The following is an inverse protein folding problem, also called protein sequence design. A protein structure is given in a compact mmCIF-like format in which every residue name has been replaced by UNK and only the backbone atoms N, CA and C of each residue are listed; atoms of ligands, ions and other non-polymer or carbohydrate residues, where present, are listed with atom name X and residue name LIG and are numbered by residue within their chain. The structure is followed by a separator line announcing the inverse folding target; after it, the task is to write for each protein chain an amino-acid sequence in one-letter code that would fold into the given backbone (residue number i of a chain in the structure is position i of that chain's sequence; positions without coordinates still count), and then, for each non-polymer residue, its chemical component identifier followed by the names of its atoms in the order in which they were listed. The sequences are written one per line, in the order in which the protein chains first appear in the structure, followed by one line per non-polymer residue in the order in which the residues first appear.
data_IF_503446362362
#
_entry.id   IF_503446362362
#
_cell.length_a   1.000
_cell.length_b   1.000
_cell.length_c   1.000
_cell.angle_alpha   90.00
_cell.angle_beta   90.00
_cell.angle_gamma   90.00
#
_symmetry.space_group_name_H-M   'P 1'
#
loop_
_entity.id
_entity.type
_entity.pdbx_description
1 polymer ?
#
# COMPACT_ATOMS: atom_id res chain seq x y z
N UNK A 1 16.46 -6.36 13.02
CA UNK A 1 16.05 -4.91 13.08
C UNK A 1 17.21 -4.26 12.17
N UNK A 2 16.58 -3.76 11.27
CA UNK A 2 17.72 -2.85 9.81
C UNK A 2 18.13 -1.40 10.59
N UNK A 3 19.53 -1.24 10.39
CA UNK A 3 19.84 0.13 10.93
C UNK A 3 19.37 1.13 10.30
N UNK A 4 18.73 1.26 8.63
CA UNK A 4 18.51 1.91 8.20
C UNK A 4 17.01 2.01 7.67
N UNK A 5 16.21 1.64 7.97
CA UNK A 5 14.78 0.55 7.64
C UNK A 5 14.08 0.19 9.42
N UNK A 6 13.08 1.31 9.47
CA UNK A 6 11.67 0.76 10.25
C UNK A 6 10.53 0.26 9.02
N UNK A 7 10.68 -1.15 9.03
CA UNK A 7 9.39 -1.34 8.57
C UNK A 7 8.75 -2.12 9.37
N UNK A 8 7.39 -1.86 9.45
CA UNK A 8 6.53 -2.72 10.07
C UNK A 8 5.15 -2.82 9.55
N UNK A 9 4.27 -3.94 9.92
CA UNK A 9 2.73 -3.99 9.37
C UNK A 9 1.91 -4.58 10.45
N UNK A 10 0.63 -3.52 11.22
CA UNK A 10 -0.23 -4.44 11.97
C UNK A 10 -1.80 -4.48 11.50
N UNK A 11 -1.86 -5.53 10.95
CA UNK A 11 -3.26 -6.34 11.34
C UNK A 11 -4.05 -5.55 12.21
N UNK A 12 -4.74 -5.74 13.15
CA UNK A 12 -4.99 -5.37 14.30
C UNK A 12 -4.56 -3.69 14.96
N UNK A 13 -4.21 -2.63 14.07
CA UNK A 13 -4.12 -1.24 14.57
C UNK A 13 -5.36 -0.75 14.39
N UNK A 14 -5.24 0.70 15.33
CA UNK A 14 -6.36 1.41 15.28
C UNK A 14 -6.55 1.67 13.71
N UNK A 15 -7.81 1.34 13.73
CA UNK A 15 -7.84 1.62 12.03
C UNK A 15 -7.77 0.19 10.93
N UNK A 16 -7.38 -0.74 11.67
CA UNK A 16 -6.89 -2.35 10.81
C UNK A 16 -5.72 -1.98 9.84
N UNK A 17 -5.03 -3.10 9.51
CA UNK A 17 -4.37 -3.11 8.14
C UNK A 17 -3.49 -1.71 8.30
N UNK A 18 -2.46 -1.88 9.01
CA UNK A 18 -1.54 -0.42 9.01
C UNK A 18 -0.26 -1.03 8.51
N UNK A 19 0.69 -0.58 7.49
CA UNK A 19 2.32 -0.04 7.78
C UNK A 19 2.76 0.78 7.66
N UNK A 20 4.15 0.47 7.70
CA UNK A 20 4.73 1.45 8.06
C UNK A 20 6.48 1.00 7.23
N UNK A 21 7.28 2.22 6.61
CA UNK A 21 8.39 2.49 5.62
C UNK A 21 9.10 3.36 5.87
N UNK A 22 10.24 3.53 7.25
CA UNK A 22 10.20 5.24 7.07
C UNK A 22 11.71 4.88 7.83
N UNK A 23 12.57 5.93 7.33
CA UNK A 23 13.99 6.33 8.08
C UNK A 23 13.93 6.06 9.90
N UNK A 24 14.89 5.24 10.14
CA UNK A 24 14.81 5.08 11.78
C UNK A 24 15.04 6.25 12.70
N UNK A 25 15.42 7.01 12.19
CA UNK A 25 15.81 8.32 12.72
C UNK A 25 15.07 9.41 12.77
N UNK A 26 13.80 9.58 11.89
CA UNK A 26 13.38 10.89 11.57
C UNK A 26 11.71 10.63 11.74
N UNK A 27 11.43 10.72 12.98
CA UNK A 27 10.36 10.34 13.57
C UNK A 27 9.07 11.40 12.85
N UNK A 28 9.64 12.87 12.21
CA UNK A 28 8.50 13.65 12.09
C UNK A 28 7.81 13.53 10.72
N UNK A 29 8.17 12.01 9.65
CA UNK A 29 7.68 11.78 8.95
C UNK A 29 6.89 10.66 8.84
N UNK A 30 6.60 10.26 10.02
CA UNK A 30 5.40 9.16 10.75
C UNK A 30 4.30 9.36 11.41
N UNK A 31 3.54 9.07 10.35
CA UNK A 31 1.98 9.06 11.18
C UNK A 31 1.49 8.07 10.83
N UNK A 32 0.47 7.22 11.67
CA UNK A 32 0.19 5.85 12.13
C UNK A 32 -1.43 5.57 10.98
N UNK A 33 -2.16 6.76 11.48
CA UNK A 33 -4.03 5.91 11.26
C UNK A 33 -3.99 5.18 9.69
N UNK A 34 -4.27 4.10 9.52
CA UNK A 34 -4.40 3.44 8.35
C UNK A 34 -3.36 3.68 7.35
N UNK A 35 -1.64 4.35 7.38
CA UNK A 35 -1.17 4.56 6.91
C UNK A 35 -0.48 3.46 6.17
N UNK A 36 -0.17 3.66 4.41
CA UNK A 36 0.43 1.98 3.50
C UNK A 36 -0.75 1.03 3.67
N UNK A 37 -1.93 1.31 4.00
CA UNK A 37 -2.84 0.08 4.09
C UNK A 37 -4.31 0.23 3.11
N UNK A 38 -3.81 1.17 2.40
CA UNK A 38 -4.83 2.05 1.69
C UNK A 38 -6.22 2.59 1.94
N UNK A 39 -7.14 3.43 1.54
CA UNK A 39 -8.57 3.57 2.07
C UNK A 39 -9.51 3.42 0.87
N UNK A 40 -11.02 2.64 1.70
CA UNK A 40 -12.05 2.79 1.35
C UNK A 40 -12.67 2.99 2.08
N UNK A 41 -13.74 4.54 1.20
CA UNK A 41 -14.83 5.20 2.75
C UNK A 41 -16.08 5.56 1.24
N UNK A 42 -17.09 4.83 1.92
CA UNK A 42 -18.34 4.36 1.31
C UNK A 42 -19.58 5.51 1.58
N UNK A 43 -20.40 5.70 1.16
CA UNK A 43 -22.02 6.09 1.10
C UNK A 43 -22.03 6.04 2.79
N UNK A 44 -22.36 6.53 3.57
CA UNK A 44 -22.94 5.91 4.93
C UNK A 44 -22.17 5.84 6.06
N UNK A 45 -20.79 6.14 5.56
CA UNK A 45 -19.50 6.30 6.63
C UNK A 45 -19.08 7.63 7.02
N UNK A 46 -19.69 8.15 8.22
CA UNK A 46 -19.17 9.68 8.66
C UNK A 46 -17.82 10.03 8.53
N UNK A 47 -16.83 9.03 8.50
CA UNK A 47 -15.36 9.21 8.79
C UNK A 47 -15.01 9.03 10.27
N UNK A 48 -15.74 9.09 10.99
CA UNK A 48 -15.23 9.26 12.60
C UNK A 48 -15.41 7.80 13.19
N UNK A 49 -13.80 7.58 13.73
CA UNK A 49 -13.61 6.35 14.25
C UNK A 49 -13.87 6.81 15.66
N UNK A 50 -15.48 6.41 16.27
CA UNK A 50 -15.85 6.23 17.45
C UNK A 50 -15.45 5.63 18.45
N UNK A 51 -14.91 5.72 19.84
CA UNK A 51 -14.68 4.79 20.62
C UNK A 51 -13.48 3.90 20.63
N UNK A 52 -12.52 4.01 19.55
CA UNK A 52 -11.76 3.17 19.60
C UNK A 52 -11.79 1.83 18.51
N UNK A 53 -12.94 1.84 18.30
CA UNK A 53 -13.45 0.63 17.14
C UNK A 53 -13.55 0.71 15.34
N UNK A 54 -13.17 0.10 14.78
CA UNK A 54 -13.61 0.75 13.45
C UNK A 54 -14.68 0.30 13.18
N UNK A 55 -15.57 1.29 12.45
CA UNK A 55 -17.16 1.54 12.57
C UNK A 55 -17.50 0.58 11.22
N UNK A 56 -16.40 0.54 10.07
CA UNK A 56 -17.08 -0.10 8.90
C UNK A 56 -15.63 -1.19 8.31
N UNK A 57 -15.00 -1.32 9.25
CA UNK A 57 -14.12 -2.38 9.02
C UNK A 57 -13.88 -3.47 9.82
N UNK A 58 -13.50 -5.07 9.08
CA UNK A 58 -13.46 -6.14 9.89
C UNK A 58 -12.64 -6.88 9.04
N UNK A 59 -11.34 -7.43 9.84
CA UNK A 59 -10.56 -8.41 9.66
C UNK A 59 -10.67 -9.37 9.27
N UNK A 60 -10.73 -10.44 8.28
CA UNK A 60 -11.11 -12.07 7.82
C UNK A 60 -9.88 -12.36 8.49
N UNK A 61 -8.92 -11.97 7.90
CA UNK A 61 -7.63 -13.36 8.03
C UNK A 61 -6.24 -12.97 7.01
N UNK A 62 -5.16 -13.14 8.17
CA UNK A 62 -4.11 -12.66 7.80
C UNK A 62 -2.69 -14.02 7.82
N UNK A 63 -1.77 -13.58 6.74
CA UNK A 63 -0.65 -14.49 7.26
C UNK A 63 0.94 -13.91 7.47
N UNK A 64 1.44 -14.00 8.26
CA UNK A 64 2.79 -13.43 8.09
C UNK A 64 3.69 -14.34 8.17
N UNK A 65 4.73 -14.72 7.23
CA UNK A 65 6.14 -15.07 7.27
C UNK A 65 7.36 -13.83 7.37
N UNK A 66 8.45 -14.39 7.59
CA UNK A 66 9.22 -14.05 7.91
C UNK A 66 10.95 -14.99 7.12
N UNK A 67 11.73 -13.74 6.95
CA UNK A 67 13.46 -14.38 6.37
C UNK A 67 14.03 -13.45 6.65
N UNK A 68 15.40 -13.96 6.49
CA UNK A 68 16.72 -12.90 7.05
C UNK A 68 16.23 -11.84 6.34
N UNK A 69 16.63 -10.68 7.38
CA UNK A 69 16.09 -9.33 6.89
C UNK A 69 14.83 -8.20 5.90
N UNK A 70 13.97 -9.59 6.54
CA UNK A 70 12.71 -8.78 6.25
C UNK A 70 11.12 -9.77 6.49
N UNK A 71 10.62 -9.70 6.04
CA UNK A 71 9.38 -10.46 5.95
C UNK A 71 8.34 -9.89 4.96
N UNK A 72 6.89 -10.93 5.21
CA UNK A 72 5.57 -11.24 4.10
C UNK A 72 4.88 -11.21 4.83
N UNK A 73 3.85 -10.51 4.25
CA UNK A 73 2.42 -10.44 5.24
C UNK A 73 1.49 -10.21 4.34
N UNK A 74 0.44 -11.22 4.15
CA UNK A 74 -0.79 -10.85 2.94
C UNK A 74 -2.20 -11.31 4.31
N UNK A 75 -3.62 -10.42 3.78
CA UNK A 75 -4.55 -10.64 4.67
C UNK A 75 -5.86 -9.94 3.90
N UNK A 76 -6.87 -9.90 4.31
CA UNK A 76 -7.97 -9.60 3.55
C UNK A 76 -8.75 -8.94 4.81
N UNK A 77 -9.51 -7.34 4.60
CA UNK A 77 -10.26 -6.68 5.37
C UNK A 77 -11.58 -6.56 4.66
N UNK A 78 -12.87 -6.67 4.98
CA UNK A 78 -14.11 -6.23 4.61
C UNK A 78 -14.27 -5.06 4.98
N UNK A 79 -14.51 -4.51 4.31
CA UNK A 79 -15.00 -2.87 3.65
C UNK A 79 -16.22 -2.60 3.86
N UNK A 80 -16.50 -1.04 4.45
CA UNK A 80 -17.97 -0.87 4.20
C UNK A 80 -19.09 -1.73 5.00
N UNK A 81 -18.54 -2.56 6.02
CA UNK A 81 -19.27 -2.91 7.26
C UNK A 81 -20.64 -2.46 7.74
N UNK A 82 -22.11 -2.59 7.91
CA UNK A 82 -22.34 -2.04 8.57
C UNK A 82 -23.49 -0.67 8.63
N UNK A 83 -23.02 -0.49 6.92
CA UNK A 83 -23.10 0.94 6.83
C UNK A 83 -24.75 1.23 6.40
N UNK A 84 -25.27 2.37 7.24
CA UNK A 84 -26.65 2.54 6.91
C UNK A 84 -26.48 4.52 6.19
N UNK A 85 -27.51 4.33 5.09
CA UNK A 85 -28.28 5.66 4.76
C UNK A 85 -29.03 6.43 5.21
N UNK A 86 -29.46 7.43 4.83
CA UNK A 86 -30.51 8.02 6.02
C UNK A 86 -32.00 8.08 5.14
N UNK A 87 -31.71 7.75 3.46
CA UNK A 87 -32.82 7.00 3.09
C UNK A 87 -33.34 6.08 3.50
N UNK A 88 -32.84 4.92 4.20
CA UNK A 88 -33.08 3.60 4.98
C UNK A 88 -32.24 2.33 4.87
N UNK A 89 -31.88 2.78 3.97
CA UNK A 89 -31.15 1.59 3.01
C UNK A 89 -29.60 1.28 4.50
N UNK A 90 -29.53 -0.71 4.57
CA UNK A 90 -28.86 -0.79 5.08
C UNK A 90 -27.83 -1.76 4.99
N UNK A 91 -26.23 -2.07 4.64
CA UNK A 91 -25.66 -3.09 3.88
C UNK A 91 -25.14 -3.62 5.56
N UNK A 92 -24.79 -4.92 4.89
CA UNK A 92 -23.61 -5.67 6.00
C UNK A 92 -22.48 -5.60 5.76
N UNK A 93 -21.90 -5.90 4.78
CA UNK A 93 -20.48 -5.86 3.91
C UNK A 93 -20.69 -5.24 2.80
N UNK A 94 -20.06 -4.74 2.03
CA UNK A 94 -19.77 -4.04 0.77
C UNK A 94 -18.24 -4.27 -0.22
N UNK A 95 -17.49 -4.37 0.56
CA UNK A 95 -15.83 -4.53 -0.33
C UNK A 95 -14.93 -5.75 0.27
N UNK A 96 -14.57 -6.20 -0.40
CA UNK A 96 -13.40 -7.34 0.34
C UNK A 96 -12.27 -6.74 -0.52
N UNK A 97 -11.21 -6.32 1.16
CA UNK A 97 -9.90 -5.71 0.44
C UNK A 97 -8.99 -6.72 0.88
N UNK A 98 -7.89 -7.03 0.26
CA UNK A 98 -7.12 -7.98 -0.10
C UNK A 98 -5.39 -7.15 -0.36
N UNK A 99 -4.87 -7.06 1.14
CA UNK A 99 -3.57 -6.50 0.43
C UNK A 99 -1.89 -7.86 1.17
N UNK A 100 -1.36 -6.87 0.62
CA UNK A 100 0.47 -7.76 1.03
C UNK A 100 1.21 -6.75 0.54
N UNK A 101 2.14 -6.74 1.81
CA UNK A 101 3.09 -6.40 2.60
C UNK A 101 4.56 -6.81 2.55
N UNK A 102 5.06 -6.49 2.17
CA UNK A 102 6.47 -7.21 1.67
C UNK A 102 7.71 -6.38 2.26
N UNK A 103 8.46 -6.26 3.08
CA UNK A 103 9.88 -5.75 3.80
C UNK A 103 11.27 -6.54 3.15
N UNK A 104 11.60 -6.61 1.71
CA UNK A 104 12.60 -6.95 1.12
C UNK A 104 14.06 -7.17 2.48
N UNK A 105 14.83 -8.29 1.52
CA UNK A 105 15.47 -8.46 2.77
C UNK A 105 16.92 -7.27 2.47
N UNK A 106 16.86 -6.35 1.19
CA UNK A 106 17.78 -5.35 1.01
C UNK A 106 17.70 -4.03 2.09
N UNK A 107 16.54 -4.22 2.88
CA UNK A 107 17.58 -3.41 4.09
C UNK A 107 16.56 -1.73 3.83
N UNK A 108 15.72 -1.61 2.79
CA UNK A 108 15.12 -0.17 2.41
C UNK A 108 13.77 -0.35 1.70
N UNK A 109 13.47 -1.72 0.92
CA UNK A 109 12.32 -1.45 0.20
C UNK A 109 11.27 -2.21 0.94
N UNK A 110 10.16 -1.66 0.80
CA UNK A 110 8.71 -2.43 1.32
C UNK A 110 8.11 -2.28 0.09
N UNK A 111 7.60 -3.35 -0.69
CA UNK A 111 6.25 -3.73 -1.80
C UNK A 111 5.28 -3.44 -1.03
N UNK A 112 3.91 -3.31 -1.59
CA UNK A 112 2.53 -3.28 -1.53
C UNK A 112 1.79 -3.73 -2.52
N UNK A 113 1.11 -4.08 -2.47
CA UNK A 113 0.11 -4.80 -3.84
C UNK A 113 -1.57 -4.98 -2.78
N UNK A 114 -1.93 -4.42 -3.39
CA UNK A 114 -4.02 -3.95 -2.92
C UNK A 114 -4.73 -4.56 -3.86
N UNK A 115 -6.08 -5.13 -3.74
CA UNK A 115 -7.14 -5.41 -4.66
C UNK A 115 -8.30 -5.67 -3.96
N UNK A 116 -8.94 -4.30 -4.20
CA UNK A 116 -10.20 -4.15 -3.95
C UNK A 116 -11.46 -5.05 -5.08
N UNK A 117 -12.74 -5.61 -4.57
CA UNK A 117 -13.67 -6.06 -4.84
C UNK A 117 -15.14 -5.91 -4.42
N UNK A 118 -16.20 -5.62 -4.97
CA UNK A 118 -17.21 -4.82 -4.60
C UNK A 118 -18.04 -5.95 -4.37
N UNK A 119 -19.18 -6.42 -3.48
CA UNK A 119 -19.58 -7.79 -3.12
C UNK A 119 -21.24 -7.07 -3.14
N UNK A 120 -21.91 -8.51 -3.66
CA UNK A 120 -22.96 -8.75 -3.14
C UNK A 120 -24.42 -7.40 -3.79
N UNK A 121 -24.20 -6.49 -3.95
CA UNK A 121 -25.13 -5.38 -4.21
C UNK A 121 -24.16 -4.03 -4.92
N UNK A 122 -24.58 -2.90 -5.80
CA UNK A 122 -24.39 -1.94 -5.89
C UNK A 122 -23.99 -0.98 -4.73
N UNK A 123 -22.62 -0.94 -5.11
CA UNK A 123 -21.86 0.48 -3.84
C UNK A 123 -21.48 1.59 -3.89
N UNK A 124 -21.88 2.39 -2.96
CA UNK A 124 -21.26 3.77 -3.71
C UNK A 124 -20.01 3.82 -2.82
N UNK A 125 -18.96 4.44 -3.81
CA UNK A 125 -17.36 4.73 -2.36
C UNK A 125 -17.66 6.33 -2.55
N UNK A 126 -16.91 7.09 -1.11
CA UNK A 126 -16.68 8.51 -1.65
C UNK A 126 -15.53 8.82 -1.70
N UNK A 127 -14.61 7.67 -1.72
CA UNK A 127 -12.90 7.61 -1.46
C UNK A 127 -12.15 6.37 -1.71
N UNK A 128 -11.56 6.08 -2.91
CA UNK A 128 -10.79 5.22 -2.70
C UNK A 128 -9.14 5.63 -2.93
N UNK A 129 -8.64 5.51 -2.22
CA UNK A 129 -6.94 5.55 -2.26
C UNK A 129 -6.31 4.23 -2.09
N UNK A 130 -5.37 4.04 -3.14
CA UNK A 130 -4.21 2.74 -2.85
C UNK A 130 -2.68 3.65 -2.58
N UNK A 131 -1.60 2.85 -2.15
CA UNK A 131 -0.90 3.32 -1.29
C UNK A 131 -1.12 3.49 0.03
N UNK A 132 -1.42 4.98 -0.22
CA UNK A 132 -2.12 6.13 1.12
C UNK A 132 -1.15 6.59 2.05
N UNK A 133 -0.02 6.83 1.87
CA UNK A 133 0.97 7.06 2.65
C UNK A 133 0.14 7.74 2.92
N UNK A 134 0.56 8.75 4.35
CA UNK A 134 0.25 9.60 5.29
C UNK A 134 1.63 10.47 5.25
N UNK A 135 1.73 11.81 5.03
CA UNK A 135 2.99 12.47 5.09
C UNK A 135 2.47 13.48 5.83
N UNK A 136 2.88 13.84 7.19
CA UNK A 136 2.61 15.10 8.20
C UNK A 136 3.01 16.20 7.71
N UNK A 137 2.26 17.21 7.69
CA UNK A 137 2.92 18.47 7.47
C UNK A 137 2.78 19.36 8.73
N UNK A 138 3.28 19.53 9.77
CA UNK A 138 2.76 20.17 11.18
C UNK A 138 3.86 20.57 11.64
N UNK A 139 3.67 20.81 12.87
CA UNK A 139 5.01 22.12 13.34
C UNK A 139 6.09 21.37 13.25
N UNK A 140 6.63 19.78 13.28
CA UNK A 140 7.81 19.63 13.08
C UNK A 140 8.96 19.57 12.03
N UNK A 141 8.05 19.69 11.11
CA UNK A 141 8.62 20.25 9.79
C UNK A 141 8.67 21.65 9.29
N UNK A 142 7.67 22.32 10.10
CA UNK A 142 7.37 24.03 9.60
C UNK A 142 6.50 23.71 9.00
N UNK A 143 5.76 23.14 8.54
CA UNK A 143 4.77 23.26 7.91
C UNK A 143 5.13 23.23 6.16
N UNK A 144 5.78 22.85 6.03
CA UNK A 144 6.56 22.60 4.59
C UNK A 144 6.81 20.81 4.51
N UNK A 145 6.90 20.69 2.85
CA UNK A 145 7.41 19.64 2.65
C UNK A 145 7.68 19.69 1.28
N UNK A 146 8.77 18.95 0.73
CA UNK A 146 9.66 19.15 -0.42
C UNK A 146 9.50 17.55 -1.21
N UNK A 147 9.45 17.35 -2.66
CA UNK A 147 8.82 16.58 -3.17
C UNK A 147 9.87 16.69 -4.57
N UNK A 148 10.32 15.86 -5.21
CA UNK A 148 10.91 15.64 -6.44
C UNK A 148 10.49 14.24 -7.17
N UNK A 149 10.36 15.05 -8.38
CA UNK A 149 9.17 13.68 -9.48
C UNK A 149 9.70 14.53 -10.45
N UNK A 150 9.57 13.62 -11.50
CA UNK A 150 9.75 13.66 -13.30
C UNK A 150 9.58 15.29 -13.29
N UNK A 151 8.77 15.60 -13.41
CA UNK A 151 9.08 17.16 -13.65
C UNK A 151 9.90 18.69 -12.52
N UNK A 152 10.54 17.87 -11.68
CA UNK A 152 10.85 18.93 -10.77
C UNK A 152 10.76 19.03 -9.27
N UNK A 153 10.54 19.89 -8.40
CA UNK A 153 10.61 20.57 -7.11
C UNK A 153 9.18 20.41 -7.17
N UNK A 154 8.34 20.12 -6.07
CA UNK A 154 7.21 20.33 -5.24
C UNK A 154 7.18 20.80 -4.12
N UNK A 155 6.72 21.91 -3.60
CA UNK A 155 6.62 22.39 -2.45
C UNK A 155 5.40 22.38 -1.94
N UNK A 156 5.07 21.44 -0.95
CA UNK A 156 3.57 21.18 -0.40
C UNK A 156 3.78 22.29 1.07
N UNK A 157 3.18 23.32 1.12
CA UNK A 157 2.54 23.92 2.57
C UNK A 157 1.45 24.09 3.03
N UNK A 158 1.38 23.93 4.49
CA UNK A 158 0.10 23.53 5.21
C UNK A 158 -0.10 24.52 6.14
N UNK A 159 -1.27 24.94 6.34
CA UNK A 159 -2.79 24.37 5.95
C UNK A 159 -2.49 24.46 4.01
N UNK A 160 -3.15 24.16 3.26
CA UNK A 160 -3.64 24.10 1.95
C UNK A 160 -4.55 24.80 2.01
N UNK A 161 -4.90 25.81 1.00
CA UNK A 161 -5.84 26.98 0.64
C UNK A 161 -7.41 25.96 0.60
N UNK A 162 -7.20 25.06 -0.20
CA UNK A 162 -8.13 24.69 -0.28
C UNK A 162 -7.57 22.60 -0.21
N UNK A 163 -9.39 21.91 -0.50
CA UNK A 163 -9.15 20.51 -0.66
C UNK A 163 -9.05 20.21 -1.70
N UNK A 164 -8.65 18.94 -1.78
CA UNK A 164 -8.71 18.29 -3.63
C UNK A 164 -7.09 17.76 -3.82
N UNK A 165 -7.29 17.07 -4.48
CA UNK A 165 -6.45 15.86 -5.02
C UNK A 165 -5.58 16.67 -6.22
N UNK A 166 -4.25 16.41 -5.71
CA UNK A 166 -3.23 17.40 -6.42
C UNK A 166 -2.50 15.88 -7.35
N UNK A 167 -2.70 16.23 -8.60
CA UNK A 167 -1.53 15.48 -9.71
C UNK A 167 -0.32 15.94 -9.43
N UNK A 168 0.81 14.67 -9.45
CA UNK A 168 1.84 14.48 -9.51
C UNK A 168 2.82 15.14 -10.90
N UNK A 169 1.74 14.18 -11.89
CA UNK A 169 2.66 14.59 -13.56
C UNK A 169 3.92 12.93 -13.26
N UNK A 170 3.91 11.88 -12.31
CA UNK A 170 5.11 11.17 -11.90
C UNK A 170 4.21 10.15 -11.45
N UNK A 171 4.81 8.61 -12.08
CA UNK A 171 4.87 7.73 -11.02
C UNK A 171 6.03 7.79 -9.76
N UNK A 172 6.38 8.60 -9.64
CA UNK A 172 7.44 8.18 -8.74
C UNK A 172 7.42 9.39 -7.94
N UNK A 173 8.31 10.15 -6.55
CA UNK A 173 8.21 10.53 -5.88
C UNK A 173 9.37 10.61 -4.78
N UNK A 174 10.33 11.26 -4.49
CA UNK A 174 11.05 11.40 -3.55
C UNK A 174 10.95 12.27 -2.43
N UNK A 175 10.94 12.30 -1.66
CA UNK A 175 10.47 13.18 -0.23
C UNK A 175 11.75 13.47 0.52
N UNK A 176 11.49 14.87 1.31
CA UNK A 176 12.37 15.39 1.73
C UNK A 176 14.04 14.81 1.49
N UNK A 177 14.50 13.94 0.43
CA UNK A 177 15.99 13.36 0.60
C UNK A 177 15.69 12.50 1.15
N UNK A 178 14.37 11.78 2.08
CA UNK A 178 14.27 10.61 2.89
C UNK A 178 13.77 9.04 2.29
N UNK A 179 12.46 9.59 1.84
CA UNK A 179 11.48 8.30 1.63
C UNK A 179 11.60 8.15 -0.29
N UNK A 180 11.79 7.35 -1.14
CA UNK A 180 11.00 7.03 -2.22
C UNK A 180 9.67 6.64 -1.86
N UNK A 181 9.32 7.07 -2.53
CA UNK A 181 7.73 6.19 -3.24
C UNK A 181 7.66 6.04 -5.38
N UNK A 182 7.48 4.24 -5.46
CA UNK A 182 7.49 4.37 -6.85
C UNK A 182 6.22 3.46 -6.99
N UNK A 183 4.92 3.91 -8.30
CA UNK A 183 3.89 3.40 -8.46
C UNK A 183 4.76 2.26 -9.33
N UNK A 184 4.13 1.06 -9.09
CA UNK A 184 4.36 -0.46 -9.96
C UNK A 184 3.60 -0.79 -11.32
N UNK A 185 2.40 -0.93 -10.71
CA UNK A 185 1.28 -0.66 -11.45
C UNK A 185 -0.32 -0.32 -11.03
N UNK A 186 -1.60 -0.12 -11.59
CA UNK A 186 -2.91 0.13 -11.15
C UNK A 186 -3.13 1.60 -11.74
N UNK A 187 -2.10 2.74 -11.48
CA UNK A 187 -2.27 3.85 -12.44
C UNK A 187 -1.29 4.20 -12.89
N UNK A 188 -1.64 5.49 -13.28
CA UNK A 188 -0.32 6.26 -14.66
C UNK A 188 0.50 7.72 -13.77
N UNK A 189 -0.16 7.50 -12.33
CA UNK A 189 0.81 8.84 -12.01
C UNK A 189 0.05 8.94 -10.30
N UNK A 190 1.36 9.37 -9.26
CA UNK A 190 1.16 9.27 -7.97
C UNK A 190 0.45 10.73 -7.91
N UNK A 191 -0.58 10.88 -7.06
CA UNK A 191 -1.42 12.33 -6.13
C UNK A 191 -0.70 12.40 -4.99
N UNK A 192 -1.46 13.26 -4.55
CA UNK A 192 -1.11 13.90 -3.42
C UNK A 192 -2.41 14.51 -2.83
N UNK A 193 -3.76 13.91 -1.91
CA UNK A 193 -4.48 14.33 -1.47
C UNK A 193 -3.99 15.32 -0.41
N UNK A 194 -5.39 16.49 -0.50
CA UNK A 194 -4.69 17.77 0.46
C UNK A 194 -6.37 18.09 1.18
N UNK A 195 -5.62 18.51 1.96
CA UNK A 195 -7.06 18.77 3.07
C UNK A 195 -6.41 19.71 4.09
N UNK A 196 -7.21 21.11 3.78
CA UNK A 196 -7.38 22.21 4.90
C UNK A 196 -7.58 21.92 6.30
N UNK A 197 -8.02 20.96 6.65
CA UNK A 197 -8.67 20.81 7.88
C UNK A 197 -6.98 19.56 8.46
N UNK A 198 -6.70 19.56 9.85
CA UNK A 198 -6.36 18.52 10.75
C UNK A 198 -6.90 17.47 9.89
N UNK A 199 -6.29 16.36 9.94
CA UNK A 199 -6.54 15.18 9.88
C UNK A 199 -6.09 13.91 10.74
N UNK A 200 -4.62 13.95 10.88
CA UNK A 200 -3.75 12.75 10.79
C UNK A 200 -4.28 12.95 12.66
N UNK A 201 -3.98 10.81 12.66
CA UNK A 201 -4.12 10.83 14.39
C UNK A 201 -5.73 10.29 14.76
N UNK A 202 -5.96 9.86 15.34
CA UNK A 202 -7.02 9.66 15.93
C UNK A 202 -8.20 11.21 16.44
N UNK A 203 -7.74 11.97 16.88
CA UNK A 203 -7.62 13.54 17.12
C UNK A 203 -7.59 14.53 16.47
N UNK A 204 -7.48 14.05 14.94
CA UNK A 204 -7.50 15.19 13.66
C UNK A 204 -6.55 16.18 13.92
N UNK A 205 -5.24 15.89 14.87
CA UNK A 205 -4.40 17.20 15.87
C UNK A 205 -3.27 17.14 14.81
N UNK A 206 -3.19 16.92 13.69
CA UNK A 206 -1.87 17.08 12.42
C UNK A 206 -2.44 17.28 11.12
N UNK A 207 -1.95 18.54 10.55
CA UNK A 207 -1.90 18.57 9.07
C UNK A 207 -1.32 17.16 8.32
N UNK A 208 -1.77 16.43 7.68
CA UNK A 208 -1.56 15.73 7.17
C UNK A 208 -2.09 15.37 5.63
N UNK A 209 -1.19 15.14 4.55
CA UNK A 209 -0.59 15.17 3.38
C UNK A 209 -0.84 13.59 2.49
N UNK A 210 -1.99 13.06 1.56
CA UNK A 210 -2.00 12.09 1.83
C UNK A 210 -1.24 11.34 0.00
N UNK A 211 -0.10 10.82 0.39
CA UNK A 211 0.49 10.50 -1.57
C UNK A 211 -0.04 8.97 -1.96
N UNK A 212 -0.86 9.05 -2.95
CA UNK A 212 -1.66 7.73 -3.21
C UNK A 212 -1.07 7.63 -4.30
N UNK A 213 -1.60 6.52 -4.85
CA UNK A 213 -1.61 5.40 -6.38
C UNK A 213 -2.79 4.70 -6.35
N UNK A 214 -3.94 5.18 -6.95
CA UNK A 214 -4.75 6.35 -7.43
C UNK A 214 -4.96 6.68 -5.92
N UNK A 215 -5.37 8.31 -6.01
CA UNK A 215 -6.31 8.95 -5.28
C UNK A 215 -8.20 9.19 -6.40
N UNK A 216 -9.00 8.61 -6.10
CA UNK A 216 -10.35 8.93 -6.61
C UNK A 216 -10.87 9.21 -4.94
N UNK A 217 -11.39 10.72 -5.37
CA UNK A 217 -12.39 10.97 -4.74
C UNK A 217 -13.68 11.71 -4.80
N UNK A 218 -15.01 11.26 -4.20
CA UNK A 218 -15.79 12.03 -5.55
C UNK A 218 -16.80 10.35 -5.34
N UNK A 219 -18.30 10.62 -5.59
CA UNK A 219 -19.09 9.44 -5.48
C UNK A 219 -19.02 8.51 -6.69
N UNK A 220 -18.75 7.42 -6.40
CA UNK A 220 -18.63 6.35 -7.56
C UNK A 220 -19.29 5.24 -7.40
N UNK A 221 -20.28 4.27 -8.41
CA UNK A 221 -20.75 3.51 -8.26
C UNK A 221 -19.97 1.79 -8.45
N UNK A 222 -19.85 1.05 -8.11
CA UNK A 222 -19.73 -0.23 -8.98
C UNK A 222 -20.57 -0.86 -8.24
N UNK A 223 -20.89 -1.68 -9.13
CA UNK A 223 -21.84 -3.62 -9.39
C UNK A 223 -21.13 -4.33 -8.82
N UNK A 224 -21.25 -5.59 -8.48
CA UNK A 224 -20.89 -6.61 -7.68
C UNK A 224 -19.72 -7.50 -8.53
N UNK A 225 -19.05 -7.50 -7.50
CA UNK A 225 -17.97 -8.46 -8.42
C UNK A 225 -16.72 -7.51 -9.10
N UNK A 226 -17.03 -6.38 -9.67
CA UNK A 226 -15.89 -4.43 -9.90
C UNK A 226 -14.87 -4.52 -9.18
N UNK A 227 -14.02 -4.90 -9.83
CA UNK A 227 -12.82 -4.60 -9.01
C UNK A 227 -12.27 -2.84 -8.91
N UNK A 228 -12.62 -2.46 -7.54
CA UNK A 228 -12.44 -0.74 -7.23
C UNK A 228 -11.05 -0.30 -7.63
N UNK A 229 -10.00 -1.32 -6.91
CA UNK A 229 -8.63 -1.23 -6.68
C UNK A 229 -7.81 -2.61 -7.22
N UNK A 230 -6.74 -1.63 -8.20
CA UNK A 230 -5.91 -3.12 -8.17
C UNK A 230 -4.28 -2.53 -8.51
N UNK A 231 -3.86 -2.52 -7.51
CA UNK A 231 -2.68 -1.53 -7.34
C UNK A 231 -1.18 -2.16 -6.60
N UNK A 232 -0.22 -1.91 -7.29
CA UNK A 232 1.06 -2.36 -6.79
C UNK A 232 2.03 -1.00 -6.33
N UNK A 233 2.79 -0.97 -5.61
CA UNK A 233 3.96 0.34 -5.14
C UNK A 233 5.09 -0.17 -4.30
N UNK A 234 5.50 0.68 -4.37
CA UNK A 234 7.03 0.21 -3.41
C UNK A 234 7.38 1.36 -2.23
N UNK A 235 8.03 1.27 -2.01
CA UNK A 235 8.63 2.80 -0.89
C UNK A 235 9.99 2.60 -0.34
N UNK A 236 10.88 2.95 -0.40
CA UNK A 236 12.15 2.98 -0.24
C UNK A 236 12.56 3.67 0.82
N UNK A 237 12.90 3.30 1.69
CA UNK A 237 13.24 4.22 3.15
C UNK A 237 14.62 4.10 2.71
N UNK A 238 15.49 5.98 3.18
CA UNK A 238 16.81 5.83 3.17
C UNK A 238 17.19 5.37 1.55
N UNK A 239 16.71 5.92 0.47
CA UNK A 239 17.35 5.72 -1.03
C UNK A 239 17.21 7.17 -1.31
N UNK A 240 17.96 7.44 -2.35
CA UNK A 240 18.48 8.59 -3.39
C UNK A 240 17.38 8.66 -4.43
N UNK A 241 17.18 9.85 -4.32
CA UNK A 241 16.37 10.17 -5.68
C UNK A 241 16.61 9.39 -7.11
N UNK A 242 17.57 9.54 -7.19
CA UNK A 242 18.06 8.46 -8.76
C UNK A 242 17.91 7.33 -8.51
N UNK A 243 17.92 6.74 -7.22
CA UNK A 243 17.51 5.32 -6.87
C UNK A 243 16.14 4.77 -6.98
N UNK A 244 15.13 6.02 -6.40
CA UNK A 244 13.90 6.15 -6.29
C UNK A 244 13.38 5.58 -7.92
N UNK A 245 14.01 7.32 -8.52
CA UNK A 245 13.87 7.51 -10.30
C UNK A 245 13.93 6.35 -10.88
N UNK A 246 15.28 5.64 -11.00
CA UNK A 246 15.58 4.32 -11.61
C UNK A 246 15.02 3.01 -11.31
N UNK A 247 14.37 3.17 -10.16
CA UNK A 247 14.14 1.71 -9.62
C UNK A 247 13.27 0.79 -10.93
N UNK A 248 14.28 -0.36 -11.12
CA UNK A 248 14.16 -1.20 -12.00
C UNK A 248 12.59 -2.15 -11.23
N UNK A 249 11.67 -2.55 -12.38
CA UNK A 249 10.71 -3.77 -11.49
C UNK A 249 10.13 -4.05 -13.25
N UNK A 250 9.28 -4.94 -13.30
CA UNK A 250 8.49 -5.97 -13.94
C UNK A 250 7.13 -6.00 -13.15
N UNK A 251 5.54 -5.32 -13.51
CA UNK A 251 4.79 -5.65 -12.67
C UNK A 251 4.52 -7.47 -13.04
N UNK A 252 3.86 -7.86 -12.23
CA UNK A 252 3.27 -9.62 -12.68
C UNK A 252 1.69 -9.62 -12.57
N UNK A 253 0.80 -9.83 -13.44
CA UNK A 253 -0.71 -9.98 -13.28
C UNK A 253 -0.65 -11.11 -14.59
N UNK A 254 -1.27 -11.97 -13.59
CA UNK A 254 -1.94 -13.87 -14.56
C UNK A 254 -3.06 -14.26 -13.44
N UNK A 255 -4.14 -14.38 -13.94
CA UNK A 255 -4.97 -15.07 -13.36
C UNK A 255 -5.19 -14.01 -12.26
N UNK A 256 -5.65 -14.96 -11.13
CA UNK A 256 -5.87 -14.20 -9.69
C UNK A 256 -4.58 -13.75 -8.64
N UNK A 257 -3.37 -13.96 -9.58
CA UNK A 257 -1.71 -13.41 -9.00
C UNK A 257 -1.86 -11.81 -9.53
N UNK A 258 -0.96 -11.18 -8.41
CA UNK A 258 -0.46 -10.01 -8.28
C UNK A 258 0.72 -9.77 -8.37
N UNK A 259 1.37 -9.06 -8.80
CA UNK A 259 3.19 -8.72 -8.15
C UNK A 259 4.08 -8.23 -8.96
N UNK A 260 5.11 -8.05 -8.57
CA UNK A 260 6.41 -7.55 -8.93
C UNK A 260 7.65 -8.12 -9.27
N UNK A 261 8.56 -8.30 -10.11
CA UNK A 261 9.42 -8.51 -10.09
C UNK A 261 10.22 -6.72 -9.65
N UNK A 262 11.38 -6.66 -8.59
CA UNK A 262 12.27 -5.72 -8.51
C UNK A 262 13.19 -5.63 -7.78
N UNK A 263 14.23 -4.43 -8.73
CA UNK A 263 15.57 -4.58 -8.21
C UNK A 263 16.04 -4.08 -6.75
N UNK A 264 16.24 -5.11 -6.03
CA UNK A 264 16.23 -4.14 -4.53
C UNK A 264 17.93 -3.19 -4.26
N UNK A 265 18.17 -2.63 -3.33
CA UNK A 265 18.99 -1.70 -2.98
C UNK A 265 20.14 -2.40 -2.93
N UNK A 266 19.93 -3.90 -2.57
CA UNK A 266 21.21 -4.42 -2.35
C UNK A 266 21.85 -5.53 -3.84
N UNK A 267 21.16 -5.06 -5.01
CA UNK A 267 21.41 -5.33 -6.18
C UNK A 267 21.03 -6.51 -6.46
N UNK A 268 20.22 -7.22 -5.75
CA UNK A 268 19.21 -8.56 -5.89
C UNK A 268 18.12 -8.36 -6.74
N UNK A 269 17.82 -9.31 -7.69
CA UNK A 269 16.41 -9.42 -7.69
C UNK A 269 15.68 -9.89 -7.24
N UNK A 270 14.28 -9.74 -6.65
CA UNK A 270 13.31 -10.10 -6.07
C UNK A 270 12.03 -10.03 -6.79
N UNK A 271 11.78 -11.10 -6.89
CA UNK A 271 9.76 -11.47 -6.88
C UNK A 271 8.94 -11.60 -5.72
N UNK A 272 7.83 -10.75 -5.72
CA UNK A 272 6.49 -10.54 -4.96
C UNK A 272 5.63 -10.73 -5.54
N UNK A 273 4.88 -12.20 -5.62
CA UNK A 273 3.71 -12.77 -6.14
C UNK A 273 2.65 -13.14 -4.66
N UNK A 274 1.07 -12.38 -4.95
CA UNK A 274 0.39 -12.76 -4.02
C UNK A 274 -1.15 -12.69 -4.65
N UNK A 275 -1.81 -13.80 -4.24
CA UNK A 275 -2.85 -14.48 -5.09
C UNK A 275 -3.80 -13.67 -4.13
N UNK A 276 -4.70 -13.01 -5.14
CA UNK A 276 -6.03 -12.47 -5.06
C UNK A 276 -7.31 -13.34 -4.87
N UNK A 277 -6.77 -14.89 -5.05
CA UNK A 277 -8.59 -15.63 -5.79
C UNK A 277 -8.72 -16.29 -4.38
N UNK A 278 -9.61 -17.34 -4.50
CA UNK A 278 -10.06 -18.31 -3.39
C UNK A 278 -9.61 -19.46 -3.35
N UNK A 279 -9.32 -19.94 -4.99
CA UNK A 279 -8.83 -21.38 -5.26
C UNK A 279 -7.15 -21.38 -5.35
N UNK A 280 -6.20 -22.50 -4.92
CA UNK A 280 -4.99 -22.38 -5.44
C UNK A 280 -4.71 -22.62 -6.60
N UNK A 281 -3.79 -21.37 -7.03
CA UNK A 281 -3.17 -21.43 -8.69
C UNK A 281 -1.77 -22.05 -9.00
N UNK A 282 -1.58 -22.83 -10.07
CA UNK A 282 -0.76 -23.39 -10.29
C UNK A 282 0.13 -22.28 -11.33
N UNK A 283 1.33 -21.92 -10.44
CA UNK A 283 2.47 -20.51 -11.33
C UNK A 283 3.65 -21.12 -11.60
N UNK A 284 4.20 -20.62 -12.81
CA UNK A 284 5.50 -20.74 -13.23
C UNK A 284 6.09 -20.00 -13.11
N UNK A 285 7.21 -20.68 -12.58
CA UNK A 285 8.72 -19.76 -12.31
C UNK A 285 9.28 -19.53 -13.91
N UNK A 286 8.75 -19.98 -14.66
CA UNK A 286 9.03 -19.41 -16.89
C UNK A 286 8.30 -18.21 -16.78
N UNK A 287 7.41 -17.09 -15.68
CA UNK A 287 6.73 -16.29 -16.15
C UNK A 287 7.61 -15.61 -15.50
N UNK A 288 9.08 -15.34 -14.98
CA UNK A 288 9.62 -14.50 -14.75
C UNK A 288 11.18 -14.34 -15.16
N UNK A 289 11.99 -13.44 -14.75
CA UNK A 289 12.89 -12.93 -15.92
C UNK A 289 13.59 -14.22 -15.80
N UNK A 290 14.53 -14.27 -16.50
CA UNK A 290 15.25 -15.68 -16.47
C UNK A 290 16.30 -15.42 -15.83
N UNK A 291 16.34 -16.67 -15.10
CA UNK A 291 17.63 -17.01 -13.76
C UNK A 291 17.20 -17.93 -12.93
N UNK A 292 18.00 -18.87 -11.93
CA UNK A 292 17.49 -19.69 -11.38
C UNK A 292 16.65 -18.57 -10.25
N UNK A 293 15.82 -19.07 -9.56
CA UNK A 293 15.25 -18.31 -8.54
C UNK A 293 14.46 -19.33 -7.33
N UNK A 294 14.60 -18.74 -6.21
CA UNK A 294 14.69 -19.49 -4.94
C UNK A 294 13.65 -18.60 -3.83
N UNK A 295 12.59 -19.54 -3.30
CA UNK A 295 12.16 -18.83 -2.24
C UNK A 295 12.66 -18.57 -1.07
N UNK A 296 12.32 -17.22 -0.56
CA UNK A 296 12.99 -16.81 0.82
C UNK A 296 11.75 -17.59 1.93
N UNK A 297 12.99 -17.99 2.97
CA UNK A 297 12.29 -18.63 4.39
C UNK A 297 13.11 -18.42 5.26
N UNK A 298 12.08 -18.61 6.27
CA UNK A 298 12.98 -18.63 7.92
C UNK A 298 13.94 -19.50 7.59
N UNK A 299 14.77 -20.59 7.58
CA UNK A 299 15.31 -21.54 7.99
C UNK A 299 16.72 -21.41 6.39
N UNK A 300 16.23 -19.49 5.70
CA UNK A 300 17.16 -19.96 4.75
C UNK A 300 16.77 -19.75 3.42
N UNK A 301 16.74 -19.44 1.93
CA UNK A 301 16.34 -19.35 0.82
C UNK A 301 16.39 -21.29 0.17
N UNK A 302 14.92 -21.52 -0.01
CA UNK A 302 15.30 -22.75 -0.79
C UNK A 302 14.88 -22.76 -2.29
N UNK A 303 15.72 -23.55 -2.93
CA UNK A 303 15.19 -23.75 -4.48
C UNK A 303 13.83 -24.39 -4.56
N UNK A 304 12.83 -23.74 -5.78
CA UNK A 304 12.18 -23.78 -6.06
C UNK A 304 11.64 -24.87 -6.99
N UNK A 305 10.77 -25.43 -7.32
CA UNK A 305 10.41 -25.99 -8.35
C UNK A 305 10.26 -25.17 -9.80
N UNK A 306 10.46 -25.53 -11.03
CA UNK A 306 9.65 -25.35 -12.09
C UNK A 306 7.90 -24.52 -12.19
N UNK A 307 7.01 -25.52 -11.58
CA UNK A 307 6.20 -24.89 -10.94
C UNK A 307 5.81 -24.78 -9.80
N UNK A 308 5.01 -24.54 -9.25
CA UNK A 308 4.51 -24.31 -8.00
C UNK A 308 3.10 -23.88 -7.65
N UNK A 309 2.29 -24.93 -6.67
CA UNK A 309 0.73 -24.10 -6.18
C UNK A 309 0.81 -23.10 -5.36
N UNK A 310 0.60 -22.03 -5.97
CA UNK A 310 0.53 -20.90 -4.93
C UNK A 310 -0.78 -20.70 -4.22
N UNK A 311 -0.91 -21.44 -2.71
CA UNK A 311 -2.41 -21.17 -2.29
C UNK A 311 -3.29 -19.84 -2.30
N UNK A 312 -4.25 -20.16 -2.03
CA UNK A 312 -5.37 -18.74 -2.06
C UNK A 312 -4.77 -17.69 -0.35
N UNK A 313 -4.55 -16.77 -0.62
CA UNK A 313 -4.53 -15.93 0.41
C UNK A 313 -2.71 -15.75 0.72
N UNK A 314 -2.12 -16.48 -0.21
CA UNK A 314 -1.21 -16.33 0.31
C UNK A 314 0.26 -15.42 -0.59
N UNK A 315 0.93 -15.06 0.00
CA UNK A 315 2.14 -14.29 -0.66
C UNK A 315 3.47 -15.15 -0.50
N UNK A 316 3.86 -15.11 -2.32
CA UNK A 316 5.26 -15.54 -1.74
C UNK A 316 6.45 -14.87 -2.41
N UNK A 317 7.84 -14.75 -1.48
CA UNK A 317 9.04 -13.83 -2.43
C UNK A 317 9.99 -14.68 -2.42
N UNK A 318 10.29 -14.28 -3.71
CA UNK A 318 11.36 -15.12 -4.27
C UNK A 318 12.48 -14.51 -4.75
N UNK A 319 13.77 -14.67 -4.05
CA UNK A 319 15.07 -14.08 -4.79
C UNK A 319 16.10 -14.51 -6.05
N UNK A 320 16.03 -13.86 -6.52
CA UNK A 320 17.19 -14.36 -7.84
C UNK A 320 18.60 -15.02 -7.37
N UNK A 321 18.77 -16.26 -7.97
CA UNK A 321 20.62 -16.78 -7.30
C UNK A 321 21.42 -16.01 -7.95
N UNK A 322 22.72 -15.42 -7.72
CA UNK A 322 23.87 -15.05 -8.32
C UNK A 322 24.26 -16.11 -9.12
#
# INVERSE_FOLDING_TARGET
RCSTRLAAFSWRAFGLAQGMCQPPDDGHLAEWAQNLGGLCRFAGDDGAIRGGQTQHRRLIGYHIDSFPGGFATCGQVMEGVGLSLDEGWRGAESALHQLAFVALPDGHTVIGLQRVTALGHRVYFLEIKGLHLNLPNDLYNGFERRLIVEGGEIALGSPTEEDGVLPLGSDWAHIDGRIGVVGLYGAEELSVDRCRMRRGGRFASLYVDEICFPARVGMESLDPGEVALDVGWAVLSEGSEAQTRDLEYIPIAAGEVRGAEVLGMDGRRYAVLAHCGEEAQEWSVGELSAGVWRQLAVEGSSDIPKSFLLEAGRVVVLVQAE
#
